data_IF_955442602110
#
_entry.id   IF_955442602110
#
_cell.length_a   1.000
_cell.length_b   1.000
_cell.length_c   1.000
_cell.angle_alpha   90.00
_cell.angle_beta   90.00
_cell.angle_gamma   90.00
#
_symmetry.space_group_name_H-M   'P 1'
#
loop_
_entity.id
_entity.type
_entity.pdbx_description
1 polymer ?
#
# COMPACT_ATOMS: atom_id res chain seq x y z
N UNK A 1 9.10 5.18 5.99
CA UNK A 1 8.23 5.26 5.18
C UNK A 1 7.47 6.81 4.84
N UNK A 2 7.60 7.62 5.68
CA UNK A 2 7.04 9.11 5.33
C UNK A 2 7.37 9.75 3.40
N UNK A 3 8.32 9.06 3.07
CA UNK A 3 8.98 9.66 1.80
C UNK A 3 7.73 8.61 0.69
N UNK A 4 8.01 7.83 0.68
CA UNK A 4 7.08 6.48 -0.22
C UNK A 4 5.43 6.85 -0.22
N UNK A 5 4.87 7.46 1.14
CA UNK A 5 3.57 8.02 0.93
C UNK A 5 3.05 8.75 0.60
N UNK A 6 4.44 9.80 0.02
CA UNK A 6 4.37 11.13 -1.05
C UNK A 6 4.52 10.78 -2.03
N UNK A 7 5.01 9.14 -2.18
CA UNK A 7 5.16 9.08 -4.02
C UNK A 7 6.58 9.18 -4.45
N UNK A 8 7.49 9.50 -3.09
CA UNK A 8 8.94 9.90 -3.61
C UNK A 8 10.07 8.25 -3.19
N UNK A 9 11.27 8.45 -4.06
CA UNK A 9 11.91 7.26 -4.19
C UNK A 9 11.91 6.46 -4.74
N UNK A 10 10.97 5.35 -4.45
CA UNK A 10 11.17 3.89 -5.48
C UNK A 10 10.58 3.40 -6.81
N UNK A 11 9.75 4.71 -6.66
CA UNK A 11 8.47 5.19 -7.81
C UNK A 11 9.03 5.45 -8.90
N UNK A 12 8.39 4.84 -10.10
CA UNK A 12 8.90 5.44 -11.89
C UNK A 12 8.65 6.54 -12.08
N UNK A 13 7.24 6.83 -11.36
CA UNK A 13 6.41 8.12 -11.67
C UNK A 13 7.51 9.30 -11.37
N UNK A 14 7.87 8.93 -9.67
CA UNK A 14 8.62 10.07 -9.22
C UNK A 14 10.55 10.04 -9.98
N UNK A 15 10.77 9.18 -10.41
CA UNK A 15 12.27 9.35 -10.79
C UNK A 15 12.12 9.58 -12.71
N UNK A 16 10.92 9.62 -12.91
CA UNK A 16 10.84 9.86 -14.64
C UNK A 16 10.61 11.70 -14.28
N UNK A 17 10.29 11.73 -13.65
CA UNK A 17 9.53 13.51 -12.95
C UNK A 17 10.79 14.15 -12.71
N UNK A 18 12.27 13.44 -12.45
CA UNK A 18 13.71 13.49 -11.96
C UNK A 18 14.39 13.40 -12.86
N UNK A 19 13.96 13.35 -14.00
CA UNK A 19 14.98 12.62 -15.09
C UNK A 19 16.00 11.59 -14.69
N UNK A 20 15.68 10.69 -13.68
CA UNK A 20 16.30 9.70 -13.60
C UNK A 20 15.52 8.05 -13.66
N UNK A 21 14.50 8.21 -14.61
CA UNK A 21 13.84 7.08 -15.47
C UNK A 21 13.24 7.49 -16.79
N UNK A 22 13.39 6.26 -17.40
CA UNK A 22 12.91 6.42 -18.69
C UNK A 22 11.37 6.80 -19.19
N UNK A 23 10.79 6.28 -18.52
CA UNK A 23 9.13 6.18 -18.26
C UNK A 23 8.65 6.34 -17.07
N UNK A 24 7.10 6.39 -16.64
CA UNK A 24 6.85 6.33 -15.08
C UNK A 24 6.15 4.73 -15.43
N UNK A 25 6.43 4.39 -15.96
CA UNK A 25 5.45 2.93 -16.06
C UNK A 25 6.12 2.13 -14.69
N UNK A 26 5.06 1.62 -14.16
CA UNK A 26 5.45 0.53 -13.36
C UNK A 26 5.80 -0.89 -13.61
N UNK A 27 7.73 -0.99 -13.15
CA UNK A 27 8.07 -2.35 -13.64
C UNK A 27 8.05 -3.46 -13.16
N UNK A 28 6.99 -4.19 -11.98
CA UNK A 28 6.67 -5.25 -11.46
C UNK A 28 5.55 -5.39 -11.94
N UNK A 29 4.54 -4.47 -12.47
CA UNK A 29 3.24 -5.11 -13.49
C UNK A 29 3.60 -4.73 -15.07
N UNK A 30 4.66 -4.10 -15.16
CA UNK A 30 4.58 -3.44 -16.70
C UNK A 30 3.01 -2.93 -17.23
N UNK A 31 2.10 -2.20 -16.15
CA UNK A 31 1.02 -1.60 -16.63
C UNK A 31 0.81 -0.54 -16.28
N UNK A 32 -0.09 0.22 -15.30
CA UNK A 32 0.07 1.45 -15.24
C UNK A 32 1.15 2.50 -14.82
N UNK A 33 0.49 3.82 -14.73
CA UNK A 33 2.00 4.63 -13.95
C UNK A 33 2.18 3.97 -12.55
N UNK A 34 3.28 4.01 -12.00
CA UNK A 34 4.15 3.74 -10.98
C UNK A 34 4.10 4.35 -9.90
N UNK A 35 2.71 4.69 -9.60
CA UNK A 35 2.20 5.58 -8.13
C UNK A 35 2.28 5.14 -7.14
N UNK A 36 1.82 5.50 -5.84
CA UNK A 36 1.28 5.25 -4.49
C UNK A 36 0.33 4.11 -4.51
N UNK A 37 -0.89 4.85 -5.06
CA UNK A 37 -2.43 4.77 -5.23
C UNK A 37 -1.87 3.00 -6.31
N UNK A 38 -1.62 3.09 -7.49
CA UNK A 38 -1.16 2.28 -8.30
C UNK A 38 -0.43 1.08 -7.49
N UNK A 39 0.92 1.12 -6.90
CA UNK A 39 1.58 -0.23 -6.05
C UNK A 39 0.66 -0.11 -4.88
N UNK A 40 0.03 0.21 -4.22
CA UNK A 40 -0.33 -0.35 -2.94
C UNK A 40 -2.20 -1.12 -3.29
N UNK A 41 -2.94 -0.70 -4.41
CA UNK A 41 -4.14 -1.42 -4.47
C UNK A 41 -4.57 -1.73 -5.84
N UNK A 42 -3.24 -1.00 -6.99
CA UNK A 42 -4.05 -1.52 -8.23
C UNK A 42 -3.23 -2.89 -8.62
N UNK A 43 -1.42 -2.80 -8.61
CA UNK A 43 -0.65 -3.60 -8.72
C UNK A 43 -0.99 -4.62 -8.37
N UNK A 44 -0.92 -5.83 -9.25
CA UNK A 44 -1.20 -7.31 -9.20
C UNK A 44 -0.09 -8.11 -8.74
N UNK A 45 1.56 -7.25 -9.09
CA UNK A 45 2.49 -7.83 -8.58
C UNK A 45 2.66 -8.15 -7.06
N UNK A 46 1.73 -7.16 -6.52
CA UNK A 46 1.67 -7.30 -5.09
C UNK A 46 0.61 -7.97 -4.41
N UNK A 47 0.03 -8.65 -5.32
CA UNK A 47 -2.19 -9.16 -4.85
C UNK A 47 -1.51 -10.42 -3.45
N UNK A 48 -0.31 -10.80 -3.45
CA UNK A 48 -0.02 -12.20 -2.10
C UNK A 48 -0.05 -10.97 -1.17
N UNK A 49 0.47 -9.98 -0.53
CA UNK A 49 0.36 -9.03 0.10
C UNK A 49 -0.86 -8.48 0.48
N UNK A 50 -1.63 -8.21 -0.04
CA UNK A 50 -3.12 -8.10 -0.13
C UNK A 50 -4.08 -9.09 0.52
N UNK A 51 -3.27 -10.21 0.23
CA UNK A 51 -4.25 -11.22 0.88
C UNK A 51 -5.17 -11.11 2.08
N UNK A 52 -4.03 -10.89 3.48
CA UNK A 52 -4.19 -10.98 4.75
C UNK A 52 -5.51 -9.88 4.77
N UNK A 53 -4.92 -8.82 4.67
CA UNK A 53 -6.15 -7.31 4.31
C UNK A 53 -7.47 -7.77 3.69
N UNK A 54 -7.20 -8.10 2.17
CA UNK A 54 -8.48 -8.38 1.77
C UNK A 54 -9.76 -9.44 2.14
N UNK A 55 -9.11 -10.68 3.00
CA UNK A 55 -9.42 -11.68 3.95
C UNK A 55 -10.17 -10.64 4.98
N UNK A 56 -9.78 -10.05 5.48
CA UNK A 56 -10.35 -9.31 6.89
C UNK A 56 -11.34 -8.30 6.24
N UNK A 57 -11.36 -7.76 5.01
CA UNK A 57 -12.13 -6.75 4.42
C UNK A 57 -13.21 -7.21 3.66
N UNK A 58 -13.55 -8.75 3.01
CA UNK A 58 -14.10 -9.43 2.43
C UNK A 58 -14.03 -9.16 1.30
N UNK A 59 -13.51 -8.31 0.93
CA UNK A 59 -12.75 -7.81 -0.87
C UNK A 59 -11.05 -7.10 -0.70
N UNK A 60 -10.92 -7.43 -2.06
CA UNK A 60 -9.82 -6.38 -2.08
C UNK A 60 -9.89 -4.43 -1.65
N UNK A 61 -8.41 -4.57 -0.99
CA UNK A 61 -8.35 -2.93 -0.52
C UNK A 61 -7.99 -1.81 -1.45
N UNK A 62 -9.30 -0.73 -1.43
CA UNK A 62 -8.83 0.26 -2.24
C UNK A 62 -8.47 1.28 -1.45
N UNK A 63 -8.18 2.65 -2.09
CA UNK A 63 -8.36 3.71 -1.48
C UNK A 63 -9.33 4.54 -0.78
N UNK A 64 -10.69 3.93 -1.19
CA UNK A 64 -11.77 4.50 -0.40
C UNK A 64 -12.36 3.62 1.25
N UNK A 65 -11.34 2.78 1.51
CA UNK A 65 -11.13 1.89 3.03
C UNK A 65 -10.42 3.04 3.67
N UNK A 66 -9.21 3.65 3.15
CA UNK A 66 -8.46 4.21 4.24
C UNK A 66 -8.71 4.90 5.02
N UNK A 67 -9.62 5.94 4.96
CA UNK A 67 -10.31 6.71 6.18
C UNK A 67 -11.08 5.69 7.01
N UNK A 68 -11.42 4.62 6.55
CA UNK A 68 -11.93 4.24 7.67
C UNK A 68 -11.22 3.25 8.50
N UNK A 69 -9.74 2.68 7.87
CA UNK A 69 -9.00 1.59 8.15
C UNK A 69 -7.91 2.46 9.61
N UNK A 70 -7.47 3.76 9.05
CA UNK A 70 -6.49 4.44 9.84
C UNK A 70 -7.18 5.58 11.19
N UNK A 71 -9.05 5.91 10.58
CA UNK A 71 -9.23 6.52 12.12
C UNK A 71 -9.87 5.65 12.52
N UNK A 72 -10.34 4.39 12.19
CA UNK A 72 -11.56 3.63 12.98
C UNK A 72 -12.79 3.97 12.22
N UNK A 73 -13.78 3.44 12.62
CA UNK A 73 -15.56 3.28 12.82
C UNK A 73 -15.46 4.84 13.25
N UNK A 74 -16.24 5.72 12.45
CA UNK A 74 -17.22 6.76 13.17
C UNK A 74 -17.78 6.10 14.61
N UNK A 75 -18.32 7.47 15.26
CA UNK A 75 -18.67 6.85 16.51
C UNK A 75 -20.25 6.88 16.89
N UNK A 76 -20.66 7.15 15.47
CA UNK A 76 -22.38 6.39 15.73
C UNK A 76 -22.48 5.64 15.17
N UNK A 77 -21.39 4.79 14.53
CA UNK A 77 -21.33 2.79 14.31
C UNK A 77 -21.14 2.52 15.27
N UNK A 78 -20.66 2.88 16.33
CA UNK A 78 -20.51 2.06 17.26
C UNK A 78 -21.78 1.65 18.33
N UNK A 79 -21.83 0.29 18.32
CA UNK A 79 -22.76 -0.33 19.78
C UNK A 79 -22.68 -0.07 21.12
N UNK A 80 -24.07 0.91 21.60
CA UNK A 80 -24.40 1.07 22.94
C UNK A 80 -23.61 -0.82 24.14
N UNK A 81 -24.34 -1.85 22.83
CA UNK A 81 -23.45 -2.76 23.87
C UNK A 81 -21.83 -3.18 24.15
N UNK A 82 -21.29 -3.16 25.51
CA UNK A 82 -19.64 -3.13 25.29
C UNK A 82 -19.56 -4.32 24.24
N UNK A 83 -19.76 -5.84 24.36
CA UNK A 83 -19.35 -6.68 24.05
C UNK A 83 -19.11 -7.02 22.07
N UNK A 84 -20.35 -6.09 21.63
CA UNK A 84 -20.37 -5.92 20.59
C UNK A 84 -19.35 -4.89 20.12
N UNK A 85 -19.53 -3.65 20.79
CA UNK A 85 -18.33 -2.36 20.65
C UNK A 85 -17.16 -2.54 20.77
N UNK A 86 -16.73 -3.95 21.64
CA UNK A 86 -15.46 -4.06 21.41
C UNK A 86 -15.05 -5.06 20.22
N UNK A 87 -15.92 -5.58 20.36
CA UNK A 87 -15.74 -6.70 18.53
C UNK A 87 -15.51 -5.56 17.15
N UNK A 88 -16.40 -4.75 16.91
CA UNK A 88 -16.00 -3.34 16.15
C UNK A 88 -14.30 -2.90 16.55
N UNK A 89 -14.66 -2.41 17.62
CA UNK A 89 -12.66 -2.17 17.73
C UNK A 89 -12.03 -2.83 17.53
N UNK A 90 -11.86 -4.10 18.27
CA UNK A 90 -10.65 -5.19 17.85
C UNK A 90 -11.11 -5.31 15.96
N UNK A 91 -11.87 -5.49 15.37
CA UNK A 91 -12.06 -5.69 14.12
C UNK A 91 -11.30 -4.01 13.36
N UNK A 92 -11.37 -3.46 13.86
CA UNK A 92 -10.85 -2.12 13.30
C UNK A 92 -9.50 -1.82 13.21
N UNK A 93 -8.97 -2.42 14.86
CA UNK A 93 -7.57 -2.66 15.07
C UNK A 93 -6.57 -3.46 14.52
N UNK A 94 -7.45 -4.99 13.77
CA UNK A 94 -6.97 -5.73 12.88
C UNK A 94 -6.68 -5.30 11.64
N UNK A 95 -7.97 -4.63 11.24
CA UNK A 95 -8.00 -3.86 10.06
C UNK A 95 -6.44 -3.18 9.86
N UNK A 96 -6.27 -2.16 10.93
CA UNK A 96 -5.51 -1.18 10.53
C UNK A 96 -3.85 -1.58 10.90
N UNK A 97 -3.87 -2.88 11.50
CA UNK A 97 -2.15 -3.60 11.75
C UNK A 97 -2.02 -4.43 10.52
N UNK A 98 -3.41 -4.70 9.53
CA UNK A 98 -2.78 -6.07 8.40
C UNK A 98 -2.82 -4.78 7.30
N UNK A 99 -3.56 -3.50 7.14
CA UNK A 99 -3.15 -2.78 6.42
C UNK A 99 -1.09 -1.84 6.79
N UNK A 100 -1.35 -1.37 7.73
CA UNK A 100 0.02 -0.75 7.96
C UNK A 100 1.28 -1.85 7.59
N UNK A 101 1.11 -3.31 7.87
CA UNK A 101 2.12 -4.58 7.65
C UNK A 101 2.26 -4.90 6.20
N UNK A 102 0.83 -4.84 5.36
CA UNK A 102 0.59 -4.31 3.46
C UNK A 102 1.93 -3.59 2.82
N UNK A 103 1.53 -2.30 4.23
CA UNK A 103 1.86 -0.94 3.03
C UNK A 103 4.11 -1.11 3.62
N UNK A 104 4.40 -1.38 4.61
CA UNK A 104 5.65 -1.75 4.59
C UNK A 104 5.96 -2.89 3.76
N UNK A 105 5.43 -3.52 3.80
CA UNK A 105 6.43 -4.96 2.95
C UNK A 105 6.42 -4.56 1.49
N UNK A 106 5.16 -3.96 1.20
CA UNK A 106 5.17 -3.38 -0.47
C UNK A 106 6.40 -2.47 -0.50
N UNK A 107 6.58 -1.48 0.74
CA UNK A 107 7.36 -0.32 0.28
C UNK A 107 8.72 -0.73 0.14
N UNK A 108 8.93 -1.70 1.30
CA UNK A 108 10.67 -2.78 1.61
C UNK A 108 10.75 -3.10 0.70
N UNK A 109 9.82 -3.83 0.17
CA UNK A 109 10.42 -5.35 -1.26
C UNK A 109 10.90 -3.94 -2.38
N UNK A 110 9.83 -3.21 -3.00
CA UNK A 110 10.11 -2.36 -3.75
C UNK A 110 11.04 -1.19 -4.22
N UNK A 111 11.20 -0.80 -2.79
CA UNK A 111 13.14 0.10 -2.44
C UNK A 111 13.81 -0.72 -2.47
N UNK A 112 14.22 -1.86 -2.40
CA UNK A 112 15.10 -3.09 -2.71
C UNK A 112 14.76 -3.83 -3.81
N UNK A 113 14.47 -4.06 -4.80
CA UNK A 113 13.99 -4.01 -6.09
C UNK A 113 14.89 -3.00 -7.22
N UNK A 114 14.19 -1.52 -6.83
CA UNK A 114 14.84 -0.47 -7.40
C UNK A 114 15.97 -0.27 -7.69
N UNK A 115 16.47 -0.94 -5.77
CA UNK A 115 18.07 -0.74 -5.52
C UNK A 115 19.22 -1.41 -6.16
N UNK A 116 18.39 -2.85 -6.34
CA UNK A 116 19.23 -3.68 -7.08
C UNK A 116 18.90 -3.55 -8.62
N UNK A 117 18.31 -2.68 -9.06
CA UNK A 117 17.90 -2.51 -10.30
C UNK A 117 18.98 -1.46 -11.11
N UNK A 118 18.95 0.00 -10.28
CA UNK A 118 19.94 0.39 -10.13
C UNK A 118 21.64 0.44 -10.46
N UNK A 119 21.76 -0.57 -9.07
CA UNK A 119 22.94 -0.89 -8.93
C UNK A 119 23.16 -2.15 -10.47
N UNK A 120 22.42 -2.25 -11.09
CA UNK A 120 22.43 -3.22 -12.34
C UNK A 120 22.89 -2.39 -13.45
N UNK A 121 22.29 -1.40 -13.12
CA UNK A 121 22.41 0.03 -15.03
C UNK A 121 23.55 0.37 -14.82
N UNK A 122 24.55 0.62 -13.48
CA UNK A 122 25.79 1.16 -13.08
C UNK A 122 26.91 0.29 -13.67
N UNK A 123 26.53 -0.55 -13.47
CA UNK A 123 27.93 -1.87 -14.41
C UNK A 123 27.48 -2.26 -15.59
N UNK A 124 26.28 -1.28 -16.50
CA UNK A 124 26.60 -1.51 -18.05
C UNK A 124 26.63 -0.18 -18.75
#
# INVERSE_FOLDING_TARGET
>A
MSQALTGHGCFQSYLYKRARAVSPTCLQCMGGEDTVEHTLFECYYWNALHDPLSTQLGRRPCTADIQNIICGPPFDQLSADPDEKSAILRDAEESFRLFYGMVERIFSLKEEEELVRQAAEVWL
#
